data_IF_981823871582
#
_entry.id   IF_981823871582
#
_cell.length_a   1.000
_cell.length_b   1.000
_cell.length_c   1.000
_cell.angle_alpha   90.00
_cell.angle_beta   90.00
_cell.angle_gamma   90.00
#
_symmetry.space_group_name_H-M   'P 1'
#
loop_
_entity.id
_entity.type
_entity.pdbx_description
1 polymer ?
#
# COMPACT_ATOMS: atom_id res chain seq x y z
N UNK A 1 -23.27 -12.58 -31.17
CA UNK A 1 -23.49 -11.45 -29.91
C UNK A 1 -22.29 -11.56 -29.47
N UNK A 2 -21.19 -10.76 -29.78
CA UNK A 2 -19.77 -10.87 -29.40
C UNK A 2 -20.23 -9.44 -27.87
N UNK A 3 -19.94 -9.81 -26.70
CA UNK A 3 -19.80 -9.21 -25.45
C UNK A 3 -19.22 -8.14 -25.61
N UNK A 4 -19.28 -6.82 -25.32
CA UNK A 4 -18.77 -5.63 -25.74
C UNK A 4 -17.50 -5.63 -24.21
N UNK A 5 -16.67 -6.56 -24.60
CA UNK A 5 -15.40 -6.76 -23.14
C UNK A 5 -14.87 -4.91 -22.96
N UNK A 6 -15.66 -4.24 -21.87
CA UNK A 6 -14.85 -2.80 -21.48
C UNK A 6 -14.16 -3.26 -20.53
N UNK A 7 -12.95 -3.44 -20.36
CA UNK A 7 -12.28 -3.37 -18.98
C UNK A 7 -11.00 -2.35 -19.10
N UNK A 8 -10.53 -2.35 -17.29
CA UNK A 8 -9.46 -1.05 -17.03
C UNK A 8 -9.14 -2.01 -15.78
N UNK A 9 -7.68 -1.30 -15.98
CA UNK A 9 -6.85 -1.94 -14.81
C UNK A 9 -5.57 -0.42 -14.72
N UNK A 10 -5.57 -0.29 -13.44
CA UNK A 10 -4.96 0.33 -12.26
C UNK A 10 -3.76 0.01 -11.90
N UNK A 11 -2.41 0.79 -11.99
CA UNK A 11 -1.91 0.30 -10.79
C UNK A 11 -0.65 1.96 -11.16
N UNK A 12 0.74 1.34 -10.08
CA UNK A 12 1.87 2.39 -10.36
C UNK A 12 3.12 1.53 -10.74
N UNK A 13 4.13 2.17 -11.44
CA UNK A 13 4.76 1.24 -12.00
C UNK A 13 6.21 2.27 -11.56
N UNK A 14 7.50 1.90 -11.80
CA UNK A 14 8.42 2.51 -12.00
C UNK A 14 9.66 2.03 -13.25
N UNK A 15 10.19 3.04 -14.02
CA UNK A 15 11.07 2.87 -15.04
C UNK A 15 12.84 2.86 -14.45
N UNK A 16 13.63 2.09 -14.85
CA UNK A 16 15.35 1.88 -14.32
C UNK A 16 16.00 3.82 -14.58
N UNK A 17 15.42 4.48 -15.69
CA UNK A 17 16.11 5.25 -16.00
C UNK A 17 15.47 6.81 -14.50
N UNK A 18 14.48 6.42 -14.02
CA UNK A 18 13.69 7.27 -13.30
C UNK A 18 13.46 6.76 -11.49
N UNK A 19 14.43 6.38 -11.37
CA UNK A 19 14.36 5.53 -9.73
C UNK A 19 13.65 6.36 -8.84
N UNK A 20 13.25 7.72 -8.86
CA UNK A 20 12.45 8.52 -7.88
C UNK A 20 11.25 8.67 -7.81
N UNK A 21 10.85 8.50 -9.30
CA UNK A 21 9.69 8.44 -9.83
C UNK A 21 8.71 7.71 -9.65
N UNK A 22 7.56 7.56 -9.34
CA UNK A 22 5.98 6.86 -9.31
C UNK A 22 5.90 7.24 -10.31
N UNK A 23 5.33 6.54 -11.58
CA UNK A 23 4.09 6.51 -12.30
C UNK A 23 2.95 6.15 -11.47
N UNK A 24 1.76 6.53 -12.09
CA UNK A 24 0.46 5.73 -12.15
C UNK A 24 0.11 5.52 -13.58
N UNK A 25 -0.05 4.46 -13.80
CA UNK A 25 -0.27 3.73 -15.26
C UNK A 25 -2.32 3.37 -15.13
N UNK A 26 -2.33 3.63 -16.63
CA UNK A 26 -4.11 3.08 -16.27
C UNK A 26 -4.07 2.44 -18.08
N UNK A 27 -4.45 1.24 -18.11
CA UNK A 27 -4.64 0.25 -19.39
C UNK A 27 -6.34 0.33 -19.20
N UNK A 28 -6.87 0.59 -20.61
CA UNK A 28 -8.09 0.54 -20.69
C UNK A 28 -8.63 -0.10 -22.20
N UNK A 29 -9.28 -0.80 -21.93
CA UNK A 29 -10.08 -1.43 -23.32
C UNK A 29 -11.33 -1.37 -23.79
N UNK A 30 -11.16 -0.76 -24.47
CA UNK A 30 -12.90 -0.51 -25.25
C UNK A 30 -13.16 -0.90 -26.47
N UNK A 31 -14.19 -1.89 -27.01
CA UNK A 31 -14.01 -2.17 -28.18
C UNK A 31 -13.08 -2.76 -29.45
N UNK A 32 -12.30 -4.07 -28.40
CA UNK A 32 -10.82 -4.50 -28.62
C UNK A 32 -9.92 -3.51 -28.87
N UNK A 33 -9.46 -1.98 -28.62
CA UNK A 33 -9.05 -1.14 -28.79
C UNK A 33 -7.83 -0.70 -27.11
N UNK A 34 -7.19 -0.19 -27.22
CA UNK A 34 -6.17 -0.49 -26.20
C UNK A 34 -5.85 1.13 -25.67
N UNK A 35 -6.00 1.78 -24.60
CA UNK A 35 -4.94 2.92 -24.31
C UNK A 35 -4.32 2.55 -22.89
N UNK A 36 -3.27 3.19 -23.50
CA UNK A 36 -2.30 3.48 -22.28
C UNK A 36 -2.21 4.87 -21.79
N UNK A 37 -2.41 4.95 -20.71
CA UNK A 37 -2.30 6.01 -20.03
C UNK A 37 -1.70 6.37 -18.90
N UNK A 38 -0.71 7.07 -18.61
CA UNK A 38 0.60 7.29 -17.89
C UNK A 38 0.23 8.63 -16.76
N UNK A 39 0.54 8.79 -15.79
CA UNK A 39 0.89 10.14 -14.98
C UNK A 39 2.37 10.12 -14.13
N UNK A 40 2.48 11.11 -14.27
CA UNK A 40 3.87 11.55 -13.24
C UNK A 40 3.15 11.76 -11.98
N UNK A 41 3.27 11.25 -10.83
CA UNK A 41 2.65 11.33 -9.63
C UNK A 41 3.39 12.94 -9.09
N UNK A 42 4.91 12.56 -9.24
CA UNK A 42 5.63 14.49 -8.85
C UNK A 42 4.88 15.18 -9.36
N UNK A 43 4.75 15.58 -10.63
CA UNK A 43 4.64 16.36 -11.35
C UNK A 43 3.29 16.85 -11.95
N UNK A 44 2.35 15.83 -11.74
CA UNK A 44 1.36 15.36 -11.99
C UNK A 44 0.83 15.80 -13.80
N UNK A 45 1.58 15.95 -14.70
CA UNK A 45 1.70 15.47 -15.78
C UNK A 45 1.13 14.22 -16.37
N UNK A 46 0.43 14.19 -17.29
CA UNK A 46 -0.56 13.02 -17.67
C UNK A 46 -0.16 12.78 -19.16
N UNK A 47 0.10 11.69 -19.81
CA UNK A 47 0.12 11.17 -21.66
C UNK A 47 -0.76 9.77 -21.64
N UNK A 48 -1.32 10.19 -22.94
CA UNK A 48 -1.90 9.11 -23.02
C UNK A 48 -1.94 8.25 -25.07
N UNK A 49 -1.60 6.91 -25.36
CA UNK A 49 -1.76 6.88 -26.39
C UNK A 49 -3.17 7.20 -27.29
N UNK A 50 -3.79 7.42 -26.82
CA UNK A 50 -5.57 7.04 -27.46
C UNK A 50 -5.98 5.52 -27.57
N UNK A 51 -6.72 5.22 -28.43
CA UNK A 51 -7.58 3.77 -28.25
C UNK A 51 -6.93 3.12 -30.00
N UNK A 52 -5.92 2.26 -29.80
CA UNK A 52 -4.71 1.95 -30.40
C UNK A 52 -5.49 0.52 -30.86
N UNK A 53 -5.63 -0.19 -32.13
CA UNK A 53 -5.85 -1.41 -32.49
C UNK A 53 -4.27 -2.04 -32.57
N UNK A 54 -5.18 -3.45 -32.70
CA UNK A 54 -3.82 -4.56 -32.43
C UNK A 54 -2.60 -4.02 -33.16
N UNK A 55 -2.86 -3.80 -33.98
CA UNK A 55 -2.01 -3.59 -35.80
C UNK A 55 -1.30 -2.17 -35.05
N UNK A 56 -1.35 -1.19 -34.69
CA UNK A 56 -0.94 -0.04 -33.83
C UNK A 56 0.15 -0.28 -33.01
N UNK A 57 0.20 -1.34 -31.85
CA UNK A 57 1.01 -2.04 -31.39
C UNK A 57 1.73 -3.11 -31.07
N UNK A 58 1.40 -3.72 -32.52
CA UNK A 58 2.01 -4.93 -32.56
C UNK A 58 2.30 -4.89 -34.05
N UNK A 59 4.08 -4.55 -34.17
CA UNK A 59 4.41 -3.78 -35.46
C UNK A 59 5.23 -5.05 -36.28
N UNK A 60 5.11 -5.03 -37.59
CA UNK A 60 6.18 -6.28 -38.24
C UNK A 60 7.80 -6.45 -37.92
N UNK A 61 8.21 -5.37 -36.94
CA UNK A 61 9.85 -4.88 -36.96
C UNK A 61 10.13 -6.11 -36.19
N UNK A 62 9.77 -7.58 -35.97
CA UNK A 62 10.79 -8.61 -35.10
C UNK A 62 10.36 -10.01 -36.36
N UNK A 63 10.35 -9.53 -37.31
CA UNK A 63 10.27 -10.72 -38.31
C UNK A 63 11.34 -11.66 -37.92
N UNK A 64 11.50 -13.04 -37.78
CA UNK A 64 12.18 -14.28 -37.83
C UNK A 64 12.88 -14.13 -39.29
N UNK A 65 14.80 -13.81 -38.65
CA UNK A 65 14.91 -13.34 -40.13
C UNK A 65 15.44 -14.20 -40.61
N UNK A 66 15.22 -15.68 -40.87
CA UNK A 66 15.23 -17.14 -41.26
C UNK A 66 13.86 -17.49 -41.83
N UNK A 67 13.01 -17.24 -41.54
CA UNK A 67 11.45 -17.91 -42.16
C UNK A 67 11.45 -17.03 -43.52
N UNK A 68 11.27 -17.46 -44.46
CA UNK A 68 10.74 -17.36 -46.14
C UNK A 68 9.22 -15.78 -46.04
N UNK A 69 9.81 -14.84 -46.16
CA UNK A 69 8.46 -13.79 -46.27
C UNK A 69 7.57 -14.25 -46.85
N UNK A 70 7.42 -15.77 -47.23
CA UNK A 70 6.06 -15.85 -48.67
C UNK A 70 5.46 -16.60 -48.00
N UNK A 71 5.30 -17.02 -46.80
CA UNK A 71 4.89 -18.21 -46.38
C UNK A 71 4.31 -18.34 -44.72
N UNK A 72 4.36 -16.65 -43.53
CA UNK A 72 3.93 -16.23 -42.75
C UNK A 72 3.78 -14.24 -42.65
N UNK A 73 3.35 -13.75 -43.75
CA UNK A 73 3.10 -12.05 -43.46
C UNK A 73 2.10 -12.09 -43.08
N UNK A 74 2.09 -11.89 -41.28
CA UNK A 74 0.62 -11.53 -40.29
C UNK A 74 1.42 -11.38 -39.32
N UNK A 75 1.92 -9.85 -39.04
CA UNK A 75 3.04 -9.24 -38.41
C UNK A 75 3.78 -10.35 -37.13
N UNK A 76 4.98 -10.28 -36.87
CA UNK A 76 5.66 -11.78 -36.36
C UNK A 76 5.68 -11.39 -34.55
N UNK A 77 5.11 -10.27 -34.42
CA UNK A 77 4.62 -9.95 -33.12
C UNK A 77 2.93 -10.46 -32.25
N UNK A 78 2.50 -11.15 -33.54
CA UNK A 78 1.16 -11.43 -32.91
C UNK A 78 1.14 -12.98 -33.05
N UNK A 79 0.61 -13.10 -31.51
CA UNK A 79 0.44 -14.75 -31.27
C UNK A 79 -0.81 -14.32 -31.32
N UNK A 80 -1.19 -15.58 -32.66
CA UNK A 80 -2.34 -15.77 -33.79
C UNK A 80 -3.81 -16.19 -32.54
N UNK A 81 -2.95 -16.64 -31.35
CA UNK A 81 -4.04 -17.26 -30.63
C UNK A 81 -4.70 -16.21 -29.20
N UNK A 82 -4.03 -14.78 -29.47
CA UNK A 82 -4.01 -13.88 -27.94
C UNK A 82 -4.99 -12.97 -28.31
N UNK A 83 -6.18 -12.65 -27.80
CA UNK A 83 -7.02 -11.46 -27.81
C UNK A 83 -6.23 -9.86 -27.14
N UNK A 84 -7.35 -9.35 -27.56
CA UNK A 84 -6.81 -7.87 -27.28
C UNK A 84 -6.61 -8.24 -25.55
N UNK A 85 -7.45 -8.86 -24.93
CA UNK A 85 -7.14 -8.87 -23.39
C UNK A 85 -6.09 -9.78 -23.00
N UNK A 86 -5.60 -11.01 -23.67
CA UNK A 86 -4.52 -11.18 -23.09
C UNK A 86 -3.32 -10.02 -23.84
N UNK A 87 -3.29 -8.98 -24.41
CA UNK A 87 -2.09 -8.02 -24.50
C UNK A 87 -1.77 -7.52 -23.17
N UNK A 88 -3.56 -7.03 -22.90
CA UNK A 88 -3.93 -6.26 -21.68
C UNK A 88 -3.43 -7.01 -20.14
N UNK A 89 -3.67 -7.98 -19.90
CA UNK A 89 -3.18 -8.63 -19.09
C UNK A 89 -1.51 -8.70 -19.53
N UNK A 90 -0.89 -8.89 -20.52
CA UNK A 90 0.68 -8.94 -20.51
C UNK A 90 0.93 -7.66 -20.49
N UNK A 91 0.48 -6.61 -20.97
CA UNK A 91 0.82 -4.91 -20.32
C UNK A 91 1.29 -4.76 -19.00
N UNK A 92 -0.18 -5.60 -18.59
CA UNK A 92 -0.08 -5.30 -16.93
C UNK A 92 1.33 -5.74 -16.36
N UNK A 93 1.06 -7.22 -16.55
CA UNK A 93 2.46 -7.87 -15.60
C UNK A 93 3.70 -7.51 -16.18
N UNK A 94 4.00 -6.64 -17.17
CA UNK A 94 5.13 -5.93 -17.92
C UNK A 94 5.62 -4.66 -16.69
N UNK A 95 4.42 -3.68 -16.45
CA UNK A 95 4.47 -2.77 -15.74
C UNK A 95 4.83 -2.77 -14.44
N UNK A 96 4.27 -4.17 -13.90
CA UNK A 96 4.23 -4.47 -12.24
C UNK A 96 5.29 -5.16 -12.00
N UNK A 97 5.71 -5.83 -13.22
CA UNK A 97 6.92 -6.66 -12.70
C UNK A 97 8.53 -5.89 -12.29
N UNK A 98 9.23 -6.48 -11.19
CA UNK A 98 10.26 -5.63 -10.93
C UNK A 98 11.62 -5.20 -11.73
N UNK A 99 11.92 -3.94 -11.85
CA UNK A 99 12.93 -3.41 -13.01
C UNK A 99 14.60 -4.04 -13.09
N UNK A 100 14.24 -5.38 -12.47
CA UNK A 100 15.74 -6.19 -13.02
C UNK A 100 15.72 -6.11 -14.00
N UNK A 101 17.18 -6.91 -14.55
CA UNK A 101 17.35 -7.04 -16.00
C UNK A 101 17.50 -8.42 -16.38
N UNK A 102 16.98 -9.40 -15.02
CA UNK A 102 16.88 -10.57 -15.35
C UNK A 102 15.49 -10.88 -15.51
N UNK A 103 14.72 -10.05 -15.33
CA UNK A 103 13.22 -10.53 -15.91
C UNK A 103 13.16 -11.01 -17.43
N UNK A 104 12.34 -11.91 -17.44
CA UNK A 104 11.50 -12.43 -18.88
C UNK A 104 10.78 -10.68 -19.65
N UNK A 105 10.33 -10.18 -18.86
CA UNK A 105 9.57 -8.90 -19.17
C UNK A 105 10.40 -7.43 -18.48
N UNK A 106 10.44 -6.80 -19.92
CA UNK A 106 11.57 -5.36 -19.72
C UNK A 106 10.23 -4.52 -20.22
N UNK A 107 10.54 -3.18 -19.07
CA UNK A 107 10.02 -2.19 -19.66
C UNK A 107 11.19 -0.86 -19.88
N UNK A 108 10.68 0.21 -20.20
CA UNK A 108 11.54 1.72 -20.71
C UNK A 108 10.75 2.98 -21.07
N UNK A 109 11.15 4.19 -20.11
CA UNK A 109 10.54 5.23 -20.76
C UNK A 109 11.66 5.89 -21.63
N UNK A 110 11.24 6.27 -22.16
CA UNK A 110 12.11 7.24 -23.63
C UNK A 110 11.04 8.84 -23.59
N UNK A 111 11.63 9.84 -23.15
CA UNK A 111 11.75 11.01 -23.23
C UNK A 111 11.60 11.66 -24.99
N UNK A 112 10.68 11.93 -25.50
CA UNK A 112 10.76 11.96 -27.01
C UNK A 112 10.25 13.82 -27.23
N UNK A 113 10.33 14.41 -28.21
CA UNK A 113 10.19 16.14 -28.08
C UNK A 113 8.82 16.47 -27.87
N UNK A 114 8.65 17.66 -27.99
CA UNK A 114 7.43 18.33 -27.58
C UNK A 114 6.39 17.70 -26.53
N UNK A 115 7.88 17.26 -25.32
CA UNK A 115 6.99 16.40 -24.40
C UNK A 115 6.29 15.26 -24.83
N UNK A 116 6.36 14.43 -25.67
CA UNK A 116 6.12 13.19 -25.94
C UNK A 116 6.88 12.62 -25.05
N UNK A 117 6.11 11.14 -24.72
CA UNK A 117 7.10 9.75 -24.18
C UNK A 117 6.55 8.56 -24.79
N UNK A 118 7.79 7.87 -24.71
CA UNK A 118 7.56 6.28 -25.32
C UNK A 118 7.64 5.40 -24.61
N UNK A 119 6.65 4.36 -24.23
CA UNK A 119 7.09 2.95 -23.55
C UNK A 119 7.39 2.45 -24.21
N UNK A 120 8.33 1.31 -24.15
CA UNK A 120 8.60 0.37 -24.60
C UNK A 120 8.36 -1.13 -23.57
N UNK A 121 7.53 -1.76 -24.06
CA UNK A 121 7.99 -3.26 -23.56
C UNK A 121 7.99 -4.60 -24.23
N UNK A 122 8.94 -5.23 -23.37
CA UNK A 122 9.75 -6.44 -24.30
C UNK A 122 9.70 -7.59 -23.44
N UNK A 123 8.89 -8.45 -24.17
CA UNK A 123 9.32 -10.00 -24.10
C UNK A 123 10.22 -10.70 -24.15
N UNK A 124 11.32 -11.45 -23.60
CA UNK A 124 12.48 -12.90 -24.27
C UNK A 124 11.69 -13.74 -24.03
N UNK A 125 11.51 -14.20 -25.40
CA UNK A 125 10.86 -15.88 -25.72
C UNK A 125 12.13 -16.65 -25.61
N UNK A 126 12.03 -17.87 -25.03
CA UNK A 126 13.23 -18.57 -25.29
C UNK A 126 12.94 -19.49 -26.24
N UNK A 127 13.30 -19.50 -27.08
CA UNK A 127 12.66 -21.08 -28.22
C UNK A 127 14.63 -21.93 -28.33
N UNK A 128 14.72 -23.45 -27.86
CA UNK A 128 15.56 -23.94 -27.49
C UNK A 128 16.94 -23.19 -27.40
N UNK A 129 17.67 -23.08 -27.74
CA UNK A 129 19.14 -22.59 -27.32
C UNK A 129 18.95 -20.83 -27.63
N UNK A 130 18.13 -20.38 -28.55
CA UNK A 130 17.65 -19.01 -29.02
C UNK A 130 17.21 -18.21 -27.83
N UNK A 131 17.63 -17.04 -28.02
CA UNK A 131 16.59 -16.41 -26.73
C UNK A 131 15.99 -14.97 -28.13
N UNK A 132 14.60 -14.72 -27.90
CA UNK A 132 13.77 -13.86 -28.83
C UNK A 132 13.62 -12.36 -27.87
N UNK A 133 13.86 -11.71 -28.63
CA UNK A 133 13.13 -10.25 -27.59
C UNK A 133 12.44 -10.16 -28.91
N UNK A 134 10.65 -9.73 -28.17
CA UNK A 134 9.46 -8.65 -29.21
C UNK A 134 9.60 -8.07 -28.22
N UNK A 135 9.32 -6.53 -28.94
CA UNK A 135 8.89 -5.10 -28.65
C UNK A 135 7.91 -4.60 -28.82
N UNK A 136 7.00 -4.41 -27.97
CA UNK A 136 5.89 -3.45 -28.15
C UNK A 136 6.22 -1.98 -27.84
N UNK A 137 5.95 -1.20 -28.64
CA UNK A 137 5.74 0.34 -28.68
C UNK A 137 5.08 1.35 -28.50
N UNK A 138 4.52 1.87 -27.62
CA UNK A 138 3.51 2.94 -27.27
C UNK A 138 4.06 4.43 -27.43
N UNK A 139 3.54 5.63 -28.46
CA UNK A 139 3.96 6.53 -28.18
C UNK A 139 2.52 7.39 -27.55
N UNK A 140 3.28 8.35 -26.27
CA UNK A 140 1.97 8.68 -25.83
C UNK A 140 1.98 10.06 -25.83
N UNK A 141 0.96 10.94 -26.21
CA UNK A 141 0.45 12.30 -26.48
C UNK A 141 0.62 12.73 -24.73
N UNK A 142 0.84 13.87 -24.93
CA UNK A 142 0.71 15.07 -23.50
C UNK A 142 -1.18 14.93 -23.35
N UNK A 143 -1.18 14.98 -22.43
CA UNK A 143 -2.76 15.54 -21.85
C UNK A 143 -2.79 16.74 -21.15
N UNK A 144 -3.83 17.74 -21.55
CA UNK A 144 -3.95 19.14 -20.94
C UNK A 144 -4.64 18.45 -19.89
N UNK A 145 -4.79 19.01 -18.59
CA UNK A 145 -4.57 18.86 -17.89
C UNK A 145 -5.19 20.21 -16.85
N UNK A 146 -6.28 20.46 -16.68
CA UNK A 146 -6.87 21.59 -15.96
C UNK A 146 -6.47 21.46 -14.23
N UNK A 147 -6.41 22.42 -13.67
CA UNK A 147 -6.14 22.82 -12.42
C UNK A 147 -6.85 22.25 -11.20
N UNK A 148 -8.32 21.78 -11.87
CA UNK A 148 -9.20 21.28 -11.22
C UNK A 148 -8.55 19.61 -11.27
N UNK A 149 -8.48 18.94 -11.82
CA UNK A 149 -7.83 17.90 -12.52
C UNK A 149 -6.32 17.56 -11.49
N UNK A 150 -5.74 18.44 -11.31
CA UNK A 150 -4.30 18.35 -10.74
C UNK A 150 -4.91 18.17 -9.20
N UNK A 151 -6.05 19.08 -8.56
CA UNK A 151 -6.04 19.19 -6.93
C UNK A 151 -6.46 17.90 -6.76
N UNK A 152 -8.03 17.12 -7.84
CA UNK A 152 -8.04 15.69 -7.71
C UNK A 152 -6.90 14.65 -6.97
N UNK A 153 -5.75 14.88 -8.23
CA UNK A 153 -4.69 13.57 -8.34
C UNK A 153 -3.73 14.03 -7.50
N UNK A 154 -4.03 14.93 -6.46
CA UNK A 154 -3.00 15.18 -5.22
C UNK A 154 -4.11 14.80 -4.01
N UNK A 155 -5.36 15.57 -3.94
CA UNK A 155 -6.32 14.32 -3.30
C UNK A 155 -6.29 12.86 -3.02
N UNK A 156 -6.12 12.51 -4.20
CA UNK A 156 -6.45 10.99 -4.42
C UNK A 156 -4.77 10.73 -3.86
N UNK A 157 -3.79 11.00 -3.91
CA UNK A 157 -2.65 10.71 -3.24
C UNK A 157 -2.58 11.02 -2.02
N UNK A 158 -2.58 11.77 -1.29
CA UNK A 158 -2.84 12.26 -0.18
C UNK A 158 -4.27 11.07 0.52
N UNK A 159 -5.33 10.67 -0.01
CA UNK A 159 -5.60 9.52 0.70
C UNK A 159 -5.57 8.39 0.88
N UNK A 160 -4.38 8.09 -0.61
CA UNK A 160 -3.52 6.62 -0.36
C UNK A 160 -2.77 6.31 0.80
N UNK A 161 -1.93 7.81 0.56
CA UNK A 161 -0.94 7.82 1.90
C UNK A 161 -1.48 7.58 3.13
N UNK A 162 -2.70 8.53 3.61
CA UNK A 162 -3.28 8.44 4.69
C UNK A 162 -3.91 6.81 4.71
N UNK A 163 -4.40 6.48 3.72
CA UNK A 163 -5.06 4.56 3.81
C UNK A 163 -4.02 3.56 4.38
N UNK A 164 -2.55 3.95 3.68
CA UNK A 164 -1.40 3.20 4.04
C UNK A 164 -0.88 3.81 5.58
N UNK A 165 -0.85 4.74 6.46
CA UNK A 165 -0.97 4.78 7.67
C UNK A 165 -2.15 4.12 8.07
N UNK A 166 -3.00 4.49 7.83
CA UNK A 166 -3.93 4.01 9.05
C UNK A 166 -3.83 2.32 8.60
N UNK A 167 -3.52 1.76 7.81
CA UNK A 167 -3.07 0.37 7.81
C UNK A 167 -2.23 -0.34 8.05
N UNK A 168 -1.11 0.66 8.95
CA UNK A 168 0.24 0.47 9.42
C UNK A 168 -0.46 1.10 10.82
N UNK A 169 -1.04 1.36 11.07
CA UNK A 169 -1.81 1.96 12.75
C UNK A 169 -3.12 0.93 13.03
N UNK A 170 -3.70 0.41 12.40
CA UNK A 170 -4.38 -0.48 12.28
C UNK A 170 -4.15 -2.08 12.88
N UNK A 171 -2.91 -2.45 13.94
CA UNK A 171 -2.82 -3.42 14.56
C UNK A 171 -1.94 -3.17 15.35
N UNK A 172 -1.90 -2.09 16.25
CA UNK A 172 -1.25 -2.08 17.39
C UNK A 172 -2.37 -1.92 18.70
N UNK A 173 -2.72 -3.10 18.91
CA UNK A 173 -4.30 -3.31 19.86
C UNK A 173 -3.33 -2.44 21.18
N UNK A 174 -4.42 -1.34 21.45
CA UNK A 174 -4.44 -0.78 22.38
C UNK A 174 -3.87 -0.99 23.64
N UNK A 175 -2.74 -1.14 23.96
CA UNK A 175 -2.65 -2.34 25.08
C UNK A 175 -3.39 -1.38 26.23
N UNK A 176 -4.42 -2.39 26.38
CA UNK A 176 -5.01 -1.97 27.53
C UNK A 176 -5.34 -3.31 28.84
N UNK A 177 -5.44 -2.45 30.02
CA UNK A 177 -5.86 -3.81 30.78
C UNK A 177 -6.42 -3.29 32.25
N UNK A 178 -8.10 -4.02 32.70
CA UNK A 178 -8.66 -3.70 33.45
C UNK A 178 -8.13 -4.50 34.65
N UNK A 179 -8.14 -4.38 35.33
CA UNK A 179 -7.45 -5.40 36.97
C UNK A 179 -7.96 -4.66 38.05
N UNK A 180 -9.24 -6.21 38.59
CA UNK A 180 -10.43 -5.85 40.12
C UNK A 180 -9.66 -6.52 41.13
N UNK A 181 -10.06 -5.98 42.14
CA UNK A 181 -9.40 -6.70 43.38
C UNK A 181 -10.27 -7.44 44.22
N UNK A 182 -9.71 -8.27 44.88
CA UNK A 182 -10.71 -9.17 45.67
C UNK A 182 -9.69 -9.24 47.35
N UNK A 183 -9.01 -9.01 47.82
CA UNK A 183 -8.84 -8.73 48.96
C UNK A 183 -7.58 -7.54 49.26
N UNK A 184 -7.88 -7.25 50.78
CA UNK A 184 -6.40 -6.51 51.35
C UNK A 184 -5.85 -7.73 51.66
N UNK A 185 -4.52 -7.44 51.27
CA UNK A 185 -3.51 -8.08 51.59
C UNK A 185 -3.38 -7.60 53.24
N UNK A 186 -1.80 -7.12 53.62
CA UNK A 186 -1.32 -6.82 54.82
C UNK A 186 -1.79 -4.94 55.13
N UNK A 187 -3.12 -4.73 55.36
CA UNK A 187 -3.74 -3.45 55.29
C UNK A 187 -3.09 -2.36 54.10
N UNK A 188 -2.59 -1.93 53.85
CA UNK A 188 -1.94 -0.97 52.95
C UNK A 188 -1.63 -0.89 51.46
N UNK A 189 -1.22 -1.98 50.94
CA UNK A 189 -1.42 -2.30 49.65
C UNK A 189 -2.66 -3.20 49.07
N UNK A 190 -2.96 -2.69 47.43
CA UNK A 190 -4.22 -3.57 47.20
C UNK A 190 -3.34 -4.96 46.38
N UNK A 191 -4.18 -5.77 46.36
CA UNK A 191 -3.80 -7.24 45.50
C UNK A 191 -4.44 -7.57 44.54
N UNK A 192 -3.62 -7.65 43.33
CA UNK A 192 -4.71 -7.70 42.18
C UNK A 192 -4.84 -9.19 42.02
N UNK A 193 -5.83 -9.35 40.81
CA UNK A 193 -6.41 -10.59 40.65
C UNK A 193 -5.26 -11.10 39.15
N UNK A 194 -5.04 -12.53 38.94
CA UNK A 194 -4.27 -12.70 37.40
C UNK A 194 -4.71 -11.50 36.43
N UNK A 195 -3.78 -10.88 35.69
CA UNK A 195 -3.77 -9.81 34.47
C UNK A 195 -3.83 -11.21 33.34
N UNK A 196 -4.88 -11.57 32.42
CA UNK A 196 -4.68 -11.96 31.48
C UNK A 196 -4.44 -10.93 30.35
N UNK A 197 -3.24 -10.65 29.81
CA UNK A 197 -2.66 -9.72 29.07
C UNK A 197 -1.35 -9.62 28.77
N UNK A 198 -0.87 -9.93 26.80
CA UNK A 198 0.46 -10.13 26.69
C UNK A 198 1.57 -8.68 27.03
N UNK A 199 0.86 -7.38 27.23
CA UNK A 199 1.50 -5.98 27.24
C UNK A 199 1.97 -5.64 29.28
N UNK A 200 0.74 -6.79 29.90
CA UNK A 200 1.07 -6.28 30.87
C UNK A 200 1.13 -7.51 32.19
N UNK A 201 2.12 -7.96 33.18
CA UNK A 201 1.92 -9.03 33.87
C UNK A 201 1.96 -8.54 35.21
N UNK A 202 1.56 -9.36 36.12
CA UNK A 202 1.67 -9.02 37.30
C UNK A 202 3.04 -9.40 38.09
N UNK A 203 3.31 -8.92 39.37
CA UNK A 203 4.62 -9.09 39.91
C UNK A 203 4.63 -10.19 40.70
N UNK A 204 5.70 -10.58 40.90
CA UNK A 204 5.68 -11.98 41.91
C UNK A 204 5.20 -11.65 43.17
N UNK A 205 4.94 -10.74 43.78
CA UNK A 205 4.36 -9.71 44.89
C UNK A 205 2.90 -9.30 45.07
N UNK A 206 2.13 -9.81 43.65
CA UNK A 206 0.72 -9.88 43.55
C UNK A 206 0.39 -8.56 43.66
N UNK A 207 0.85 -7.35 43.95
CA UNK A 207 0.86 -6.39 44.57
C UNK A 207 1.43 -5.17 43.19
N UNK A 208 2.21 -5.72 42.62
CA UNK A 208 2.80 -4.72 41.27
C UNK A 208 2.22 -5.21 39.80
N UNK A 209 1.43 -4.24 39.00
CA UNK A 209 1.69 -4.15 37.75
C UNK A 209 2.79 -3.63 36.84
N UNK A 210 3.26 -4.56 35.84
CA UNK A 210 4.45 -4.29 35.23
C UNK A 210 4.41 -4.21 33.93
N UNK A 211 4.11 -3.32 33.16
CA UNK A 211 4.19 -2.97 31.79
C UNK A 211 5.52 -3.52 31.02
N UNK A 212 5.33 -4.10 29.69
CA UNK A 212 6.23 -4.91 29.22
C UNK A 212 6.64 -4.15 27.59
N UNK A 213 5.72 -3.31 27.26
CA UNK A 213 5.69 -2.18 25.99
C UNK A 213 6.45 -0.70 26.51
N UNK A 214 7.57 0.07 26.07
CA UNK A 214 7.76 1.01 26.43
C UNK A 214 6.37 1.81 25.85
N UNK A 215 6.49 3.30 26.23
CA UNK A 215 4.47 3.96 25.64
C UNK A 215 4.64 4.68 26.69
N UNK A 216 3.55 5.59 26.27
CA UNK A 216 2.53 6.72 27.21
C UNK A 216 1.11 5.56 27.47
N UNK A 217 0.69 5.65 28.82
CA UNK A 217 -0.04 5.10 29.46
C UNK A 217 -1.05 6.09 29.96
N UNK A 218 -2.41 5.92 29.69
CA UNK A 218 -3.46 6.45 30.75
C UNK A 218 -3.88 5.53 31.83
N UNK A 219 -3.36 6.19 33.21
CA UNK A 219 -3.66 5.40 34.29
C UNK A 219 -4.74 5.65 34.93
N UNK A 220 -6.72 4.94 35.04
CA UNK A 220 -7.63 5.71 35.89
C UNK A 220 -7.44 4.72 37.11
N UNK A 221 -7.97 5.12 38.12
CA UNK A 221 -7.62 4.41 39.42
C UNK A 221 -9.51 4.68 40.01
N UNK A 222 -10.19 4.17 40.12
CA UNK A 222 -11.25 3.66 41.11
C UNK A 222 -11.30 2.84 42.82
N UNK A 223 -11.43 3.97 43.64
CA UNK A 223 -11.21 3.12 44.89
C UNK A 223 -12.19 3.18 45.67
N UNK A 224 -13.17 2.37 46.28
CA UNK A 224 -14.13 2.51 47.04
C UNK A 224 -13.98 2.73 48.63
N UNK A 225 -14.45 3.50 49.64
CA UNK A 225 -13.83 3.52 50.79
C UNK A 225 -14.78 3.53 51.71
N UNK A 226 -15.50 2.75 52.40
CA UNK A 226 -16.60 3.13 54.07
C UNK A 226 -15.76 3.72 55.04
N UNK A 227 -16.16 4.69 55.27
CA UNK A 227 -15.36 5.50 56.64
C UNK A 227 -15.35 4.87 58.08
N UNK A 228 -14.03 4.73 58.69
CA UNK A 228 -14.22 4.15 59.93
C UNK A 228 -14.63 5.58 61.05
N UNK A 229 -15.64 5.57 61.92
CA UNK A 229 -16.18 6.19 62.74
C UNK A 229 -15.07 7.55 63.10
N UNK A 230 -13.77 7.63 62.89
CA UNK A 230 -13.36 8.81 63.47
C UNK A 230 -12.37 9.07 62.51
N UNK A 231 -12.22 8.35 61.19
CA UNK A 231 -11.36 9.15 59.98
C UNK A 231 -11.92 9.31 58.88
N UNK A 232 -12.34 10.63 58.76
CA UNK A 232 -12.36 11.29 57.75
C UNK A 232 -11.61 11.30 56.42
N UNK A 233 -10.71 11.30 56.10
CA UNK A 233 -9.42 10.78 55.23
C UNK A 233 -8.83 10.23 55.43
N UNK A 234 -9.01 9.62 53.85
CA UNK A 234 -8.16 8.30 53.17
C UNK A 234 -7.40 8.94 51.96
N UNK A 235 -5.98 8.40 51.76
CA UNK A 235 -5.20 9.13 50.80
C UNK A 235 -4.74 8.03 50.08
N UNK A 236 -4.60 8.02 48.52
CA UNK A 236 -4.11 7.29 47.72
C UNK A 236 -2.50 7.60 47.27
N UNK A 237 -1.72 6.76 46.67
CA UNK A 237 -0.57 6.80 46.03
C UNK A 237 -0.34 5.73 45.40
N UNK A 238 -0.07 6.15 44.11
CA UNK A 238 0.68 5.26 42.82
C UNK A 238 1.86 5.35 43.10
N UNK A 239 2.64 4.18 43.35
CA UNK A 239 4.16 3.85 43.20
C UNK A 239 4.54 3.19 41.80
N UNK A 240 5.72 4.43 41.48
CA UNK A 240 6.38 3.84 40.27
C UNK A 240 7.91 3.82 40.44
N UNK A 241 8.61 2.31 40.52
CA UNK A 241 9.64 2.39 40.81
C UNK A 241 10.30 2.90 41.52
N UNK A 242 9.62 2.52 43.41
CA UNK A 242 9.98 3.05 44.33
C UNK A 242 9.84 4.09 44.28
N UNK A 243 9.57 5.01 43.40
CA UNK A 243 8.97 6.53 43.29
C UNK A 243 7.25 6.66 43.75
N UNK A 244 7.20 6.98 45.10
CA UNK A 244 5.71 7.51 45.58
C UNK A 244 5.28 8.82 44.80
N UNK A 245 3.93 9.24 43.99
CA UNK A 245 3.38 10.07 43.15
C UNK A 245 3.29 10.77 44.41
N UNK A 246 2.55 12.00 44.26
CA UNK A 246 1.81 12.94 44.93
C UNK A 246 0.55 12.22 45.63
N UNK A 247 0.35 11.97 46.78
CA UNK A 247 -0.84 11.88 47.55
C UNK A 247 -2.47 12.27 47.24
N UNK A 248 -3.26 11.69 46.33
CA UNK A 248 -4.01 12.16 46.56
C UNK A 248 -5.15 12.13 47.73
N UNK A 249 -5.81 12.79 48.11
CA UNK A 249 -6.33 13.19 49.09
C UNK A 249 -8.18 12.92 48.99
N UNK A 250 -8.48 12.12 49.48
CA UNK A 250 -10.00 11.90 49.04
C UNK A 250 -10.83 12.67 50.53
N UNK A 251 -11.65 13.43 49.52
CA UNK A 251 -12.40 14.48 50.85
C UNK A 251 -14.03 14.16 51.08
N UNK A 252 -14.85 13.19 51.60
CA UNK A 252 -15.75 13.10 51.49
C UNK A 252 -16.74 14.07 50.91
N UNK A 253 -17.63 13.92 49.54
CA UNK A 253 -18.96 14.45 49.18
C UNK A 253 -20.57 13.71 49.51
N UNK A 254 -20.84 14.33 50.98
CA UNK A 254 -22.28 13.72 51.37
C UNK A 254 -23.03 14.11 50.53
N UNK A 255 -23.81 12.91 50.09
CA UNK A 255 -25.05 13.54 49.61
C UNK A 255 -26.37 13.13 50.48
#
# INVERSE_FOLDING_TARGET
>A
MTANINSEVEGVTTFALCCDAYFRYRISLKNEKMNLWLEDRSSKKQWQSGFLCIEDYVTAANVFADASAADYVTAANVFADASAADYVSYFQQCLECSSDSSSESQRKLISLKDDHLQVEMCIKIRLLLSVHEIKYVFKLQPVTVDRVDILEAKLKDQQEELEKLRGQGGQRERAFVHAERVTWGNALKLQWESINSENFSLGSDVISIIFRTPGLYTISVLVNHRPLENTAVGSISLEKSGVITRPIYMTMIST
#
